data_IF_478091258752
#
_entry.id   IF_478091258752
#
_cell.length_a   1.000
_cell.length_b   1.000
_cell.length_c   1.000
_cell.angle_alpha   90.00
_cell.angle_beta   90.00
_cell.angle_gamma   90.00
#
_symmetry.space_group_name_H-M   'P 1'
#
loop_
_entity.id
_entity.type
_entity.pdbx_description
1 polymer ?
#
# COMPACT_ATOMS: atom_id res chain seq x y z
N UNK A 1 0.38 33.90 -28.51
CA UNK A 1 0.92 32.90 -29.05
C UNK A 1 1.63 31.85 -27.85
N UNK A 2 0.56 31.33 -27.18
CA UNK A 2 0.89 30.07 -25.97
C UNK A 2 -0.99 29.92 -26.71
N UNK A 3 -0.40 28.62 -27.52
CA UNK A 3 -1.53 27.48 -27.72
C UNK A 3 -1.97 27.23 -26.38
N UNK A 4 -2.94 27.39 -25.86
CA UNK A 4 -3.34 27.03 -24.46
C UNK A 4 -3.27 25.68 -24.62
N UNK A 5 -2.42 25.00 -23.68
CA UNK A 5 -2.02 23.66 -23.64
C UNK A 5 -3.81 22.59 -22.72
N UNK A 6 -4.05 22.65 -24.04
CA UNK A 6 -5.26 21.90 -23.66
C UNK A 6 -5.13 20.45 -23.10
N UNK A 7 -6.40 20.13 -22.49
CA UNK A 7 -6.41 18.68 -21.99
C UNK A 7 -5.89 17.63 -22.95
N UNK A 8 -5.77 17.63 -24.19
CA UNK A 8 -5.51 17.06 -25.40
C UNK A 8 -4.03 17.17 -24.93
N UNK A 9 -3.33 17.65 -24.94
CA UNK A 9 -2.15 17.80 -24.98
C UNK A 9 -1.54 17.09 -23.42
N UNK A 10 -2.07 17.10 -22.61
CA UNK A 10 -2.04 16.79 -21.32
C UNK A 10 -2.18 15.28 -21.15
N UNK A 11 -2.65 14.74 -21.89
CA UNK A 11 -3.11 12.90 -21.78
C UNK A 11 -2.26 12.91 -23.22
N UNK A 12 -1.78 13.56 -23.81
CA UNK A 12 -0.57 12.57 -24.76
C UNK A 12 0.72 13.14 -23.93
N UNK A 13 0.87 13.70 -23.31
CA UNK A 13 2.40 13.54 -22.09
C UNK A 13 1.97 12.21 -21.01
N UNK A 14 0.98 11.84 -20.45
CA UNK A 14 0.47 11.08 -19.44
C UNK A 14 0.53 9.86 -20.26
N UNK A 15 0.37 9.72 -21.88
CA UNK A 15 0.42 8.40 -22.68
C UNK A 15 1.57 8.10 -22.05
N UNK A 16 2.52 9.22 -22.84
CA UNK A 16 4.28 8.86 -22.96
C UNK A 16 4.66 8.37 -21.35
N UNK A 17 4.51 9.32 -20.58
CA UNK A 17 4.79 8.41 -18.98
C UNK A 17 4.31 7.08 -18.86
N UNK A 18 2.90 7.02 -19.21
CA UNK A 18 2.70 5.71 -18.89
C UNK A 18 3.34 4.52 -19.53
N UNK A 19 3.75 4.83 -20.96
CA UNK A 19 4.40 3.85 -22.12
C UNK A 19 5.65 3.62 -21.35
N UNK A 20 6.42 4.66 -20.98
CA UNK A 20 7.97 4.65 -19.93
C UNK A 20 7.99 3.07 -19.09
N UNK A 21 6.56 3.80 -18.21
CA UNK A 21 6.98 3.36 -16.83
C UNK A 21 5.43 2.29 -16.69
N UNK A 22 4.90 2.02 -17.67
CA UNK A 22 3.93 1.02 -17.40
C UNK A 22 2.71 1.92 -16.69
N UNK A 23 1.31 1.32 -16.70
CA UNK A 23 -0.12 2.02 -15.95
C UNK A 23 0.07 1.43 -15.03
N UNK A 24 1.01 -0.02 -14.09
CA UNK A 24 0.94 -0.21 -13.01
C UNK A 24 1.99 0.22 -12.33
N UNK A 25 2.98 0.79 -12.70
CA UNK A 25 3.82 1.79 -11.82
C UNK A 25 3.52 2.91 -11.26
N UNK A 26 2.89 4.24 -12.41
CA UNK A 26 1.92 5.45 -11.31
C UNK A 26 1.45 5.09 -10.41
N UNK A 27 0.40 4.40 -10.65
CA UNK A 27 -0.83 3.84 -9.29
C UNK A 27 -0.05 3.90 -8.14
N UNK A 28 1.48 2.34 -8.02
CA UNK A 28 2.20 2.37 -6.80
C UNK A 28 3.06 3.53 -6.45
N UNK A 29 3.82 4.32 -7.48
CA UNK A 29 4.75 5.36 -6.86
C UNK A 29 3.51 6.69 -6.18
N UNK A 30 2.58 6.40 -7.01
CA UNK A 30 1.01 7.67 -6.36
C UNK A 30 0.94 7.32 -5.19
N UNK A 31 0.77 6.14 -4.78
CA UNK A 31 0.37 5.05 -3.41
C UNK A 31 1.12 5.42 -2.73
N UNK A 32 2.69 5.16 -2.46
CA UNK A 32 3.85 5.22 -1.33
C UNK A 32 4.16 6.95 -1.67
N UNK A 33 4.07 7.30 -2.53
CA UNK A 33 4.11 9.37 -2.30
C UNK A 33 3.07 9.71 -1.60
N UNK A 34 1.94 9.18 -1.70
CA UNK A 34 0.47 9.84 -0.98
C UNK A 34 0.76 9.18 0.05
N UNK A 35 1.37 8.41 0.93
CA UNK A 35 1.35 7.72 2.30
C UNK A 35 1.88 8.63 2.65
N UNK A 36 3.29 9.06 2.22
CA UNK A 36 4.47 9.86 2.41
C UNK A 36 4.15 11.52 2.99
N UNK A 37 3.53 11.87 1.56
CA UNK A 37 2.50 13.26 2.04
C UNK A 37 1.53 13.88 2.69
N UNK A 38 0.46 12.15 2.81
CA UNK A 38 -0.18 12.70 4.06
C UNK A 38 0.00 12.59 5.46
N UNK A 39 1.24 11.76 5.55
CA UNK A 39 2.01 11.67 6.97
C UNK A 39 2.36 13.09 7.45
N UNK A 40 3.38 13.37 6.43
CA UNK A 40 3.97 14.75 6.28
C UNK A 40 2.98 16.03 6.71
N UNK A 41 1.96 15.79 6.03
CA UNK A 41 0.91 16.52 6.06
C UNK A 41 0.29 17.42 7.56
N UNK A 42 -0.39 15.64 8.31
CA UNK A 42 -0.97 15.25 9.47
C UNK A 42 0.25 15.59 10.48
N UNK A 43 1.50 15.57 10.32
CA UNK A 43 2.61 15.84 11.26
C UNK A 43 2.77 17.97 11.04
N UNK A 44 2.86 18.50 9.79
CA UNK A 44 3.15 19.47 9.94
C UNK A 44 1.61 20.00 10.32
N UNK A 45 0.43 19.69 10.10
CA UNK A 45 -1.04 20.32 10.64
C UNK A 45 -0.45 20.54 11.66
N UNK A 46 -0.27 19.41 12.74
CA UNK A 46 -0.48 19.37 14.11
C UNK A 46 0.99 20.06 15.06
N UNK A 47 1.99 20.65 13.99
CA UNK A 47 2.91 21.87 14.36
C UNK A 47 1.94 23.21 14.20
N UNK A 48 1.47 22.91 13.58
CA UNK A 48 1.02 24.69 12.95
C UNK A 48 -0.78 25.17 13.84
N UNK A 49 -1.15 24.36 13.80
CA UNK A 49 -2.37 23.39 14.45
C UNK A 49 -2.54 23.50 16.15
N UNK A 50 -2.14 23.97 16.71
CA UNK A 50 -1.69 23.72 18.26
C UNK A 50 -2.56 24.76 19.47
N UNK A 51 -3.54 24.70 18.39
CA UNK A 51 -4.61 25.60 19.27
C UNK A 51 -6.28 25.34 18.73
N UNK A 52 -6.49 23.85 18.05
CA UNK A 52 -7.78 23.09 18.39
C UNK A 52 -7.66 21.83 17.63
N UNK A 53 -7.78 20.86 18.99
CA UNK A 53 -8.14 19.90 19.10
C UNK A 53 -8.61 18.75 18.39
N UNK A 54 -8.54 16.95 19.18
CA UNK A 54 -7.97 15.89 18.76
C UNK A 54 -8.55 15.10 17.02
N UNK A 55 -7.54 14.33 16.75
CA UNK A 55 -8.04 12.90 16.26
C UNK A 55 -9.09 12.84 15.07
N UNK A 56 -7.85 12.27 14.04
CA UNK A 56 -8.72 10.91 12.71
C UNK A 56 -7.39 10.63 12.18
N UNK A 57 -7.09 9.03 13.00
CA UNK A 57 -6.15 8.19 12.15
C UNK A 57 -7.34 7.26 11.79
N UNK A 58 -7.08 6.59 10.80
CA UNK A 58 -7.31 5.62 9.78
C UNK A 58 -6.21 5.56 8.63
N UNK A 59 -5.78 4.28 9.30
CA UNK A 59 -4.48 3.60 8.50
C UNK A 59 -5.41 2.59 8.11
N UNK A 60 -5.93 3.31 6.27
CA UNK A 60 -6.71 1.93 5.68
C UNK A 60 -5.18 1.58 4.28
N UNK A 61 -4.55 0.82 5.09
CA UNK A 61 -3.97 -0.24 3.97
C UNK A 61 -4.73 -0.93 3.56
N UNK A 62 -5.38 -1.06 2.86
CA UNK A 62 -6.22 -2.04 1.96
C UNK A 62 -6.27 -1.64 0.49
N UNK A 63 -5.65 -2.01 -0.55
CA UNK A 63 -5.91 -2.42 -2.09
C UNK A 63 -4.68 -3.09 -2.74
N UNK A 64 -4.84 -4.24 -1.85
CA UNK A 64 -3.89 -5.80 -2.91
C UNK A 64 -5.31 -6.18 -3.91
N UNK A 65 -4.89 -6.28 -5.00
CA UNK A 65 -5.72 -6.67 -5.66
C UNK A 65 -4.66 -7.76 -5.88
N UNK A 66 -5.65 -9.06 -5.00
CA UNK A 66 -6.05 -10.61 -5.29
C UNK A 66 -5.19 -11.17 -6.66
N UNK A 67 -4.35 -11.43 -6.55
CA UNK A 67 -3.47 -12.33 -7.25
C UNK A 67 -2.44 -13.84 -6.64
N UNK A 68 -3.07 -14.49 -6.70
CA UNK A 68 -2.20 -15.62 -6.18
C UNK A 68 -2.68 -16.02 -4.97
N UNK A 69 -3.50 -17.43 -5.24
CA UNK A 69 -3.75 -18.45 -3.88
C UNK A 69 -4.57 -19.94 -4.85
N UNK A 70 -4.11 -20.07 -5.90
CA UNK A 70 -4.53 -21.44 -6.52
C UNK A 70 -3.18 -21.94 -5.52
N UNK A 71 -3.69 -23.01 -4.20
CA UNK A 71 -3.01 -23.99 -4.22
C UNK A 71 -1.58 -24.51 -3.44
N UNK A 72 -2.04 -24.46 -2.03
CA UNK A 72 -1.20 -25.53 -1.45
C UNK A 72 -1.50 -25.50 0.27
N UNK A 73 -2.52 -26.20 0.83
CA UNK A 73 -2.55 -26.91 1.92
C UNK A 73 -1.26 -27.43 2.52
N UNK A 74 -0.95 -26.33 3.38
CA UNK A 74 -0.02 -26.74 4.85
C UNK A 74 -0.58 -26.14 6.30
N UNK A 75 -1.32 -26.70 6.83
CA UNK A 75 -1.59 -26.85 7.98
C UNK A 75 -0.87 -25.50 9.16
N UNK A 76 -1.74 -25.01 9.59
CA UNK A 76 -1.07 -24.71 10.62
C UNK A 76 -0.13 -25.50 12.05
N UNK A 77 0.75 -25.21 11.98
CA UNK A 77 1.45 -25.26 13.27
C UNK A 77 1.70 -24.25 14.19
N UNK A 78 1.46 -24.12 15.28
CA UNK A 78 1.54 -23.45 16.79
C UNK A 78 2.76 -23.69 17.34
N UNK A 79 3.41 -22.77 17.37
CA UNK A 79 4.95 -22.75 18.01
C UNK A 79 4.96 -22.97 19.35
N UNK A 80 4.78 -23.72 19.86
CA UNK A 80 5.09 -23.78 21.68
C UNK A 80 6.44 -23.18 21.93
N UNK A 81 6.13 -21.87 22.53
CA UNK A 81 7.42 -20.81 22.81
C UNK A 81 8.51 -21.92 23.76
N UNK A 82 8.39 -23.04 24.37
CA UNK A 82 8.89 -23.55 25.75
C UNK A 82 9.34 -24.75 25.37
N UNK A 83 9.85 -25.67 24.24
CA UNK A 83 10.54 -26.58 23.80
C UNK A 83 10.39 -27.01 22.39
N UNK A 84 11.55 -25.78 21.79
CA UNK A 84 12.04 -26.36 20.76
C UNK A 84 12.15 -27.87 19.87
N UNK A 85 11.10 -28.56 20.06
CA UNK A 85 11.43 -30.22 19.28
C UNK A 85 9.54 -30.32 19.23
N UNK A 86 9.96 -30.43 17.85
CA UNK A 86 8.93 -31.27 17.29
C UNK A 86 8.56 -32.81 17.05
N UNK A 87 7.64 -32.77 17.62
CA UNK A 87 6.83 -34.35 18.00
C UNK A 87 5.78 -34.55 16.99
N UNK A 88 5.61 -35.60 16.14
CA UNK A 88 5.09 -36.13 15.83
C UNK A 88 3.88 -36.57 15.91
N UNK A 89 2.58 -36.24 15.56
CA UNK A 89 1.34 -36.87 16.58
C UNK A 89 1.31 -38.42 16.52
N UNK A 90 1.93 -38.99 17.23
CA UNK A 90 1.27 -40.61 17.29
C UNK A 90 0.00 -41.22 16.83
N UNK A 91 -0.04 -41.72 15.96
CA UNK A 91 -1.47 -41.96 15.33
C UNK A 91 -1.83 -43.66 16.51
N UNK A 92 -2.16 -43.31 17.06
CA UNK A 92 -2.58 -44.53 18.36
C UNK A 92 -3.97 -44.74 17.78
N UNK A 93 -4.38 -45.59 17.29
CA UNK A 93 -5.93 -46.28 17.23
C UNK A 93 -6.99 -45.73 17.22
#
# INVERSE_FOLDING_TARGET
MFKQIGPTEIILIIAVIVLLFGAKKLPDLARGSGRALRIFKSETKGLIDDDDDESKKKDDDEATPEIESAESDRATYDIDEKTGSVVPRDQSK
#
